data_IF_452180022966
#
_entry.id   IF_452180022966
#
_cell.length_a   1.000
_cell.length_b   1.000
_cell.length_c   1.000
_cell.angle_alpha   90.00
_cell.angle_beta   90.00
_cell.angle_gamma   90.00
#
_symmetry.space_group_name_H-M   'P 1'
#
loop_
_entity.id
_entity.type
_entity.pdbx_description
1 polymer ?
#
# COMPACT_ATOMS: atom_id res chain seq x y z
N UNK A 1 -11.89 9.19 -20.45
CA UNK A 1 -11.72 9.64 -19.33
C UNK A 1 -12.14 8.69 -18.19
N UNK A 2 -11.31 8.66 -16.96
CA UNK A 2 -11.50 7.97 -16.07
C UNK A 2 -12.06 8.17 -14.75
N UNK A 3 -13.08 7.57 -14.03
CA UNK A 3 -14.00 7.98 -13.07
C UNK A 3 -13.10 7.07 -11.39
N UNK A 4 -13.04 7.72 -10.91
CA UNK A 4 -12.87 7.18 -9.02
C UNK A 4 -13.97 6.85 -8.73
N UNK A 5 -13.92 5.41 -8.41
CA UNK A 5 -15.06 4.76 -7.31
C UNK A 5 -15.02 4.54 -6.17
N UNK A 6 -15.04 4.01 -5.05
CA UNK A 6 -15.28 2.96 -3.87
C UNK A 6 -15.74 2.05 -4.41
N UNK A 7 -14.84 0.95 -4.06
CA UNK A 7 -15.45 -0.51 -4.68
C UNK A 7 -16.35 -1.34 -3.47
N UNK A 8 -16.87 -1.93 -3.41
CA UNK A 8 -17.88 -2.25 -2.54
C UNK A 8 -17.56 -3.97 -2.17
N UNK A 9 -16.54 -4.49 -1.95
CA UNK A 9 -16.46 -5.72 -1.91
C UNK A 9 -17.50 -6.66 -1.06
N UNK A 10 -17.66 -6.10 -0.17
CA UNK A 10 -18.29 -7.03 1.08
C UNK A 10 -20.29 -6.72 0.53
N UNK A 11 -20.26 -5.57 -0.40
CA UNK A 11 -21.74 -5.10 0.15
C UNK A 11 -22.23 -5.54 -1.48
N UNK A 12 -21.65 -5.70 -2.81
CA UNK A 12 -21.96 -5.29 -3.88
C UNK A 12 -21.38 -6.51 -4.80
N UNK A 13 -21.93 -7.54 -4.97
CA UNK A 13 -21.40 -9.14 -5.77
C UNK A 13 -20.72 -8.35 -6.73
N UNK A 14 -21.05 -7.42 -7.87
CA UNK A 14 -20.86 -7.20 -8.93
C UNK A 14 -19.61 -6.33 -9.13
N UNK A 15 -19.43 -5.61 -7.70
CA UNK A 15 -17.89 -4.47 -7.45
C UNK A 15 -17.35 -6.03 -7.17
N UNK A 16 -17.48 -6.79 -6.25
CA UNK A 16 -16.45 -8.02 -5.83
C UNK A 16 -15.82 -9.14 -6.96
N UNK A 17 -16.69 -9.14 -7.63
CA UNK A 17 -16.94 -10.20 -8.61
C UNK A 17 -15.20 -9.32 -10.26
N UNK A 18 -15.89 -8.09 -10.44
CA UNK A 18 -14.83 -7.53 -10.96
C UNK A 18 -13.45 -6.79 -10.76
N UNK A 19 -13.75 -7.12 -8.98
CA UNK A 19 -12.48 -6.53 -8.06
C UNK A 19 -10.84 -7.72 -8.53
N UNK A 20 -12.28 -9.08 -8.52
CA UNK A 20 -11.36 -10.28 -8.13
C UNK A 20 -10.95 -10.78 -9.71
N UNK A 21 -11.61 -10.41 -10.78
CA UNK A 21 -11.03 -10.51 -12.26
C UNK A 21 -10.10 -9.44 -12.38
N UNK A 22 -9.99 -8.23 -11.67
CA UNK A 22 -9.14 -7.51 -12.31
C UNK A 22 -7.50 -7.40 -11.43
N UNK A 23 -7.86 -8.13 -10.53
CA UNK A 23 -6.43 -8.84 -8.95
C UNK A 23 -5.90 -9.82 -10.35
N UNK A 24 -6.61 -11.15 -10.93
CA UNK A 24 -6.35 -12.39 -11.33
C UNK A 24 -5.72 -11.71 -12.70
N UNK A 25 -6.12 -10.81 -13.33
CA UNK A 25 -5.36 -10.68 -14.60
C UNK A 25 -4.12 -9.95 -13.92
N UNK A 26 -3.49 -9.37 -13.04
CA UNK A 26 -2.30 -8.89 -12.60
C UNK A 26 -1.99 -9.63 -11.92
N UNK A 27 -2.12 -10.80 -11.93
CA UNK A 27 -1.47 -11.83 -11.10
C UNK A 27 -1.59 -12.34 -9.30
N UNK A 28 -2.26 -11.27 -8.79
CA UNK A 28 -2.45 -10.91 -7.69
C UNK A 28 -3.44 -12.43 -7.07
N UNK A 29 -3.52 -12.35 -5.90
CA UNK A 29 -4.58 -13.42 -5.58
C UNK A 29 -5.39 -12.58 -4.31
N UNK A 30 -6.47 -12.70 -4.73
CA UNK A 30 -8.06 -11.29 -3.41
C UNK A 30 -7.63 -11.78 -2.42
N UNK A 31 -7.99 -10.93 -1.40
CA UNK A 31 -7.88 -10.67 -0.10
C UNK A 31 -8.36 -10.19 0.22
N UNK A 32 -9.66 -10.53 1.13
CA UNK A 32 -10.83 -9.51 1.75
C UNK A 32 -10.46 -9.39 3.40
N UNK A 33 -9.07 -9.13 3.45
CA UNK A 33 -8.78 -7.77 4.51
C UNK A 33 -8.46 -7.27 4.48
N UNK A 34 -9.27 -6.13 3.79
CA UNK A 34 -9.14 -4.79 3.54
C UNK A 34 -10.10 -3.78 4.63
N UNK A 35 -9.85 -2.49 4.06
CA UNK A 35 -10.53 -1.76 4.86
C UNK A 35 -10.97 -0.84 4.21
N UNK A 36 -10.75 -0.30 2.62
CA UNK A 36 -11.16 0.40 1.80
C UNK A 36 -10.46 0.16 0.50
N UNK A 37 -11.61 -0.20 -0.39
CA UNK A 37 -11.03 -0.34 -1.60
C UNK A 37 -11.45 0.87 -2.80
N UNK A 38 -10.85 1.17 -3.86
CA UNK A 38 -11.01 2.36 -4.66
C UNK A 38 -10.26 1.34 -6.33
N UNK A 39 -11.47 1.90 -7.18
CA UNK A 39 -11.07 1.50 -8.87
C UNK A 39 -11.36 2.72 -9.55
N UNK A 40 -10.62 2.72 -10.29
CA UNK A 40 -10.55 3.54 -11.78
C UNK A 40 -11.42 2.94 -12.59
N UNK A 41 -12.39 3.63 -13.73
CA UNK A 41 -13.33 2.80 -14.37
C UNK A 41 -13.44 4.08 -15.64
N UNK A 42 -12.84 2.99 -16.54
CA UNK A 42 -13.13 3.53 -17.78
C UNK A 42 -14.89 3.39 -19.05
N UNK A 43 -15.39 3.63 -18.24
CA UNK A 43 -16.95 3.77 -19.27
C UNK A 43 -17.45 2.43 -18.39
N UNK A 44 -17.28 2.32 -16.87
CA UNK A 44 -17.91 1.22 -16.28
C UNK A 44 -17.07 -0.14 -16.63
N UNK A 45 -16.41 -0.04 -16.96
CA UNK A 45 -15.29 -1.18 -17.02
C UNK A 45 -14.20 -0.72 -15.52
N UNK A 46 -13.73 -1.39 -14.75
CA UNK A 46 -12.97 -0.97 -13.60
C UNK A 46 -11.61 -2.06 -14.24
N UNK A 47 -10.40 -0.77 -14.29
CA UNK A 47 -9.34 -0.98 -15.15
C UNK A 47 -8.50 -0.36 -14.34
N UNK A 48 -8.38 0.18 -12.80
CA UNK A 48 -7.04 -0.25 -12.02
C UNK A 48 -8.02 -0.14 -10.50
N UNK A 49 -7.45 -0.56 -9.82
CA UNK A 49 -7.56 -1.25 -8.18
C UNK A 49 -6.42 -1.11 -7.31
N UNK A 50 -7.23 -1.15 -6.25
CA UNK A 50 -6.17 -0.62 -4.71
C UNK A 50 -6.81 -0.47 -3.81
N UNK A 51 -6.15 -1.22 -2.23
CA UNK A 51 -6.87 -1.19 -1.07
C UNK A 51 -6.11 -0.81 0.28
N UNK A 52 -6.35 -0.74 1.19
CA UNK A 52 -5.74 -0.45 1.77
C UNK A 52 -6.47 -1.15 2.96
N UNK A 53 -5.62 -1.25 4.04
CA UNK A 53 -5.26 -2.49 5.70
C UNK A 53 -4.38 -1.89 6.36
N UNK A 54 -5.75 -1.22 7.30
CA UNK A 54 -4.77 -0.20 8.29
C UNK A 54 -3.92 0.45 7.77
N UNK A 55 -2.21 0.59 7.79
CA UNK A 55 -1.81 1.73 7.31
C UNK A 55 -1.08 0.95 6.20
N UNK A 56 -1.69 -0.20 5.50
CA UNK A 56 -0.41 -1.06 4.29
C UNK A 56 -1.96 -0.82 3.28
N UNK A 57 -0.64 0.21 2.11
CA UNK A 57 -1.62 -0.14 0.64
C UNK A 57 -1.59 -1.25 0.42
N UNK A 58 -2.28 -1.91 -0.29
CA UNK A 58 -2.02 -3.62 -1.39
C UNK A 58 -3.27 -3.42 -1.98
N UNK A 59 -2.46 -4.68 -2.74
CA UNK A 59 -3.62 -5.07 -3.90
C UNK A 59 -3.98 -4.24 -4.81
N UNK A 60 -2.70 -3.78 -5.58
CA UNK A 60 -2.64 -2.54 -6.31
C UNK A 60 -2.50 -3.39 -7.67
N UNK A 61 -3.34 -3.32 -8.53
CA UNK A 61 -3.19 -3.99 -9.94
C UNK A 61 -4.14 -2.77 -10.92
N UNK A 62 -3.45 -2.88 -12.18
CA UNK A 62 -3.96 -2.27 -13.38
C UNK A 62 -3.87 -3.28 -14.52
N UNK A 63 -5.17 -3.05 -15.36
CA UNK A 63 -5.09 -3.87 -16.50
C UNK A 63 -4.35 -3.67 -17.39
N UNK A 64 -3.64 -5.02 -18.04
CA UNK A 64 -2.38 -4.51 -18.70
C UNK A 64 -2.45 -3.56 -19.77
N UNK A 65 -3.76 -3.74 -20.40
CA UNK A 65 -3.94 -2.88 -21.88
C UNK A 65 -4.17 -1.21 -21.73
N UNK A 66 -4.09 -1.13 -20.01
CA UNK A 66 -4.31 0.65 -19.38
C UNK A 66 -2.90 0.80 -18.78
N UNK A 67 -1.75 0.03 -18.58
CA UNK A 67 -0.66 0.28 -18.43
C UNK A 67 0.30 1.52 -18.68
N UNK A 68 -0.06 1.93 -19.59
CA UNK A 68 0.68 3.53 -20.17
C UNK A 68 -0.33 4.42 -19.73
N UNK A 69 -0.90 4.38 -18.48
CA UNK A 69 -2.03 5.68 -18.52
C UNK A 69 -1.61 6.16 -16.93
N UNK A 70 -0.71 5.60 -16.47
CA UNK A 70 -0.28 6.10 -15.05
C UNK A 70 -1.45 5.78 -13.78
N UNK A 71 -2.34 4.66 -14.42
CA UNK A 71 -3.24 4.49 -13.45
C UNK A 71 -2.73 4.16 -11.96
N UNK A 72 -1.94 3.29 -11.74
CA UNK A 72 -1.21 3.26 -10.90
C UNK A 72 -0.91 4.03 -9.81
N UNK A 73 -0.50 5.62 -10.50
CA UNK A 73 -0.19 6.43 -9.42
C UNK A 73 -1.35 7.00 -9.08
N UNK A 74 -2.36 7.14 -9.49
CA UNK A 74 -3.95 7.95 -9.32
C UNK A 74 -4.52 7.15 -8.02
N UNK A 75 -4.18 5.65 -8.48
CA UNK A 75 -4.83 4.62 -7.10
C UNK A 75 -3.76 5.01 -5.97
N UNK A 76 -2.80 4.58 -5.94
CA UNK A 76 -1.82 5.10 -5.08
C UNK A 76 -1.91 6.31 -4.12
N UNK A 77 -2.19 7.51 -5.29
CA UNK A 77 -2.39 9.00 -5.07
C UNK A 77 -3.65 9.14 -3.96
N UNK A 78 -4.66 8.30 -4.43
CA UNK A 78 -5.79 8.33 -3.42
C UNK A 78 -6.24 7.41 -2.61
N UNK A 79 -5.56 6.50 -2.18
CA UNK A 79 -5.10 5.56 -1.44
C UNK A 79 -4.55 6.36 0.39
N UNK A 80 -3.28 7.16 -0.78
CA UNK A 80 -1.95 8.15 0.41
C UNK A 80 -3.13 9.02 0.99
N UNK A 81 -4.04 9.80 0.07
CA UNK A 81 -4.93 11.01 0.48
C UNK A 81 -6.07 10.13 1.42
N UNK A 82 -6.44 9.26 1.14
CA UNK A 82 -7.57 8.34 2.49
C UNK A 82 -6.82 8.58 3.44
N UNK A 83 -5.56 7.92 3.15
CA UNK A 83 -4.91 7.22 5.10
C UNK A 83 -4.29 9.12 5.97
N UNK A 84 -3.60 9.76 5.24
CA UNK A 84 -3.90 11.09 5.78
C UNK A 84 -5.05 12.02 6.18
N UNK A 85 -6.40 11.52 5.48
CA UNK A 85 -7.37 12.45 6.13
C UNK A 85 -7.72 11.73 7.04
N UNK A 86 -7.73 10.13 7.14
CA UNK A 86 -7.80 9.64 8.52
C UNK A 86 -6.73 9.96 9.45
N UNK A 87 -5.32 10.60 9.21
CA UNK A 87 -4.72 10.75 10.35
C UNK A 87 -3.20 10.14 10.20
N UNK A 88 -3.40 9.47 9.13
CA UNK A 88 -2.39 7.84 9.07
C UNK A 88 -1.17 9.04 8.60
N UNK A 89 -0.18 9.11 8.84
CA UNK A 89 1.07 9.84 8.33
C UNK A 89 2.25 9.15 7.64
N UNK A 90 2.47 7.80 8.67
CA UNK A 90 3.35 6.69 8.16
C UNK A 90 2.28 5.53 7.98
N UNK A 91 2.35 5.15 6.70
CA UNK A 91 2.01 4.05 6.02
C UNK A 91 3.10 3.58 5.26
N UNK A 92 2.93 2.12 4.54
CA UNK A 92 3.48 1.07 3.71
C UNK A 92 2.74 0.93 2.25
N UNK A 93 3.46 0.43 1.48
CA UNK A 93 2.80 0.19 0.06
C UNK A 93 3.49 -1.30 0.30
N UNK A 94 2.74 -2.50 -0.27
CA UNK A 94 3.24 -3.98 -0.48
C UNK A 94 2.89 -4.01 -2.31
N UNK A 95 3.48 -4.43 -3.04
CA UNK A 95 3.22 -4.57 -4.41
C UNK A 95 4.11 -5.81 -5.09
N UNK A 96 4.26 -5.42 -6.25
CA UNK A 96 5.41 -6.08 -7.30
C UNK A 96 6.51 -5.47 -7.55
N UNK A 97 7.83 -5.80 -7.33
CA UNK A 97 8.79 -5.27 -7.80
C UNK A 97 9.04 -3.85 -8.94
N UNK A 98 8.64 -4.74 -10.26
CA UNK A 98 8.28 -3.98 -11.26
C UNK A 98 7.92 -2.43 -11.03
N UNK A 99 6.99 -2.24 -10.24
CA UNK A 99 6.44 -1.04 -10.18
C UNK A 99 7.06 -0.26 -9.47
N UNK A 100 8.36 -0.23 -8.82
CA UNK A 100 8.94 0.33 -7.43
C UNK A 100 9.52 1.82 -8.30
N UNK A 101 9.70 1.99 -9.38
CA UNK A 101 9.92 3.51 -9.93
C UNK A 101 9.52 4.61 -10.07
N UNK A 102 7.78 4.07 -10.14
CA UNK A 102 6.57 5.11 -10.11
C UNK A 102 6.93 5.27 -8.61
N UNK A 103 6.81 4.34 -7.51
CA UNK A 103 6.41 5.09 -6.32
C UNK A 103 7.43 5.67 -5.61
N UNK A 104 8.43 5.85 -5.99
CA UNK A 104 9.57 6.41 -5.49
C UNK A 104 9.79 8.00 -5.81
N UNK A 105 9.11 8.10 -6.62
CA UNK A 105 8.36 9.83 -7.23
C UNK A 105 7.57 10.33 -6.28
N UNK A 106 7.04 9.66 -5.74
CA UNK A 106 5.79 9.68 -4.98
C UNK A 106 6.08 9.75 -3.18
N UNK A 107 7.41 9.60 -2.85
CA UNK A 107 8.23 9.49 -1.89
C UNK A 107 8.06 8.50 -0.91
N UNK A 108 7.63 7.25 -1.65
CA UNK A 108 8.25 5.64 -0.75
C UNK A 108 9.31 5.44 -0.92
N UNK A 109 10.02 4.96 -0.08
CA UNK A 109 10.87 4.66 -0.13
C UNK A 109 11.05 2.91 0.59
N UNK A 110 11.98 2.49 -0.46
CA UNK A 110 12.13 0.68 -0.52
C UNK A 110 12.34 0.53 0.98
N UNK A 111 12.12 -0.53 1.72
CA UNK A 111 12.51 -1.42 2.81
C UNK A 111 12.70 -2.66 2.54
N UNK A 112 11.92 -3.48 1.80
CA UNK A 112 12.46 -4.89 1.25
C UNK A 112 12.02 -5.61 -0.21
N UNK A 113 13.22 -5.96 -0.70
CA UNK A 113 13.14 -6.38 -2.26
C UNK A 113 12.94 -7.87 -2.41
N UNK A 114 12.43 -8.38 -2.52
CA UNK A 114 12.32 -9.94 -3.02
C UNK A 114 12.16 -10.03 -4.68
N UNK A 115 12.13 -11.36 -5.04
CA UNK A 115 11.94 -11.46 -6.49
C UNK A 115 10.30 -11.42 -6.84
N UNK A 116 9.48 -11.80 -5.61
CA UNK A 116 7.87 -11.35 -6.20
C UNK A 116 7.68 -10.47 -5.23
N UNK A 117 8.22 -9.76 -4.46
CA UNK A 117 7.65 -8.81 -3.23
C UNK A 117 8.41 -7.44 -3.16
N UNK A 118 7.73 -6.23 -3.24
CA UNK A 118 8.46 -4.65 -2.62
C UNK A 118 7.57 -4.28 -1.73
N UNK A 119 8.18 -4.22 -0.62
CA UNK A 119 7.72 -3.72 0.65
C UNK A 119 8.23 -2.33 0.66
N UNK A 120 7.50 -0.68 0.41
CA UNK A 120 8.05 0.32 0.69
C UNK A 120 7.45 0.96 1.82
N UNK A 121 7.40 2.14 2.13
CA UNK A 121 7.31 3.46 3.27
C UNK A 121 7.14 4.81 2.71
N UNK A 122 6.30 5.32 3.46
CA UNK A 122 5.75 6.63 3.00
C UNK A 122 5.73 7.06 4.29
N UNK A 123 6.31 8.31 4.94
CA UNK A 123 6.00 9.28 6.09
C UNK A 123 6.65 9.95 7.15
N UNK A 124 6.52 10.09 8.38
CA UNK A 124 7.51 10.57 9.80
C UNK A 124 6.65 9.65 11.37
N UNK A 125 6.97 9.15 11.76
CA UNK A 125 8.49 8.44 11.45
C UNK A 125 9.02 7.63 10.18
N UNK A 126 10.17 7.56 9.64
CA UNK A 126 10.38 6.54 8.78
C UNK A 126 11.09 5.53 9.35
N UNK A 127 10.62 4.31 8.87
CA UNK A 127 11.49 2.98 9.29
C UNK A 127 12.92 3.25 10.05
N UNK A 128 13.72 4.08 8.95
CA UNK A 128 14.90 4.27 9.74
C UNK A 128 15.02 5.29 11.26
N UNK A 129 14.33 6.30 11.31
CA UNK A 129 13.83 6.96 12.15
C UNK A 129 13.41 5.94 13.49
N UNK A 130 12.91 5.02 13.22
CA UNK A 130 12.41 4.27 14.11
C UNK A 130 13.30 3.04 14.48
N UNK A 131 14.13 2.64 13.50
CA UNK A 131 15.16 2.06 14.00
C UNK A 131 16.29 2.52 14.67
N UNK A 132 16.36 3.86 14.76
CA UNK A 132 17.50 4.45 15.30
C UNK A 132 17.26 5.07 16.77
N UNK A 133 15.49 5.05 17.30
CA UNK A 133 15.33 5.10 18.23
C UNK A 133 15.69 3.99 19.05
N UNK A 134 15.04 2.50 18.65
CA UNK A 134 15.40 1.22 19.00
C UNK A 134 16.72 1.15 19.50
N UNK A 135 17.70 1.77 18.46
CA UNK A 135 19.19 1.76 18.67
C UNK A 135 19.06 2.35 20.30
N UNK A 136 18.97 3.44 20.41
CA UNK A 136 18.90 4.57 21.23
C UNK A 136 18.37 3.78 22.81
N UNK A 137 17.01 3.71 22.66
CA UNK A 137 16.27 2.89 23.82
C UNK A 137 17.66 1.73 24.24
N UNK A 138 18.17 1.18 23.42
CA UNK A 138 19.12 -0.24 23.79
C UNK A 138 20.36 0.28 24.34
N UNK A 139 21.05 1.48 24.10
CA UNK A 139 21.97 1.69 24.74
C UNK A 139 21.64 2.59 26.24
N UNK A 140 20.74 2.78 26.11
CA UNK A 140 20.40 3.15 27.42
C UNK A 140 20.11 2.26 28.41
N UNK A 141 19.63 1.16 27.83
CA UNK A 141 19.37 -0.30 28.65
C UNK A 141 20.89 -0.56 29.00
N UNK A 142 21.63 -0.90 28.68
CA UNK A 142 22.92 -1.47 28.25
C UNK A 142 23.64 -0.10 29.34
N UNK A 143 23.51 0.85 29.43
CA UNK A 143 24.45 1.57 30.15
C UNK A 143 23.84 1.71 31.41
N UNK A 144 22.24 1.77 31.87
CA UNK A 144 21.36 1.64 33.28
C UNK A 144 22.00 -0.32 33.41
N UNK A 145 22.72 -1.06 33.36
CA UNK A 145 22.75 -2.27 33.84
C UNK A 145 21.42 -3.12 33.21
N UNK A 146 20.63 -2.76 32.83
CA UNK A 146 19.45 -3.25 33.00
C UNK A 146 19.09 -4.19 31.23
N UNK A 147 18.78 -5.16 31.38
CA UNK A 147 18.04 -6.02 29.81
C UNK A 147 16.69 -5.72 29.57
N UNK A 148 16.61 -4.51 29.34
CA UNK A 148 14.79 -4.33 29.25
C UNK A 148 14.38 -5.23 27.30
N UNK A 149 13.83 -6.40 27.73
CA UNK A 149 13.67 -7.26 26.20
C UNK A 149 12.47 -6.89 25.92
N UNK A 150 11.29 -5.83 26.10
CA UNK A 150 10.69 -4.99 26.00
C UNK A 150 10.68 -4.73 23.93
N UNK A 151 10.36 -5.51 23.40
CA UNK A 151 10.68 -5.04 21.88
C UNK A 151 9.53 -5.23 20.99
N UNK A 152 8.38 -4.78 22.09
CA UNK A 152 7.14 -4.70 21.18
C UNK A 152 6.49 -3.14 21.09
N UNK A 153 6.84 -3.04 19.50
CA UNK A 153 6.33 -1.11 19.56
C UNK A 153 4.92 -1.07 19.57
#
# INVERSE_FOLDING_TARGET
MYELKRIWITRVPADKKAWEDLLFLGGLVPDEQVDYTVGLYDRNKLVATGSTYQNIIKLVAVDPEYQSENLLTKIVMALSSKLHDEGIIHFFLYTKPCVAISFASLGFKEIIRTNTILFMEQGSPDFSDYLALLESRKRDADHAGAIVMNANP
#
